data_IF_094255620590
#
_entry.id   IF_094255620590
#
_cell.length_a   1.000
_cell.length_b   1.000
_cell.length_c   1.000
_cell.angle_alpha   90.00
_cell.angle_beta   90.00
_cell.angle_gamma   90.00
#
_symmetry.space_group_name_H-M   'P 1'
#
loop_
_entity.id
_entity.type
_entity.pdbx_description
1 polymer ?
#
# COMPACT_ATOMS: atom_id res chain seq x y z
N UNK A 1 4.23 -26.16 -3.80
CA UNK A 1 3.24 -25.91 -2.83
C UNK A 1 4.03 -25.66 -1.87
N UNK A 2 4.54 -24.09 -2.31
CA UNK A 2 5.79 -23.46 -1.08
C UNK A 2 4.60 -22.74 -0.61
N UNK A 3 5.45 -23.31 1.21
CA UNK A 3 4.54 -22.41 2.14
C UNK A 3 5.41 -20.99 1.49
N UNK A 4 4.28 -19.60 1.83
CA UNK A 4 4.64 -18.54 1.57
C UNK A 4 5.01 -18.18 3.39
N UNK A 5 6.39 -18.45 3.74
CA UNK A 5 6.46 -18.24 5.37
C UNK A 5 5.38 -16.90 5.81
N UNK A 6 4.61 -16.93 6.67
CA UNK A 6 3.73 -15.99 7.11
C UNK A 6 4.12 -15.21 8.07
N UNK A 7 4.81 -13.52 7.26
CA UNK A 7 5.87 -12.98 8.29
C UNK A 7 5.35 -12.91 9.70
N UNK A 8 7.06 -13.40 9.89
CA UNK A 8 6.54 -12.88 11.87
C UNK A 8 6.03 -11.87 12.51
N UNK A 9 5.24 -12.27 12.77
CA UNK A 9 4.73 -11.24 14.04
C UNK A 9 5.55 -10.31 14.97
N UNK A 10 5.27 -8.92 14.59
CA UNK A 10 7.07 -8.40 15.47
C UNK A 10 6.24 -8.84 17.07
N UNK A 11 7.50 -9.04 17.81
CA UNK A 11 7.35 -9.63 19.57
C UNK A 11 6.07 -8.49 20.42
N UNK A 12 6.25 -7.73 20.15
CA UNK A 12 5.23 -7.21 21.14
C UNK A 12 3.51 -7.29 20.17
N UNK A 13 3.32 -7.86 19.27
CA UNK A 13 2.12 -8.27 18.92
C UNK A 13 1.86 -9.70 18.81
N UNK A 14 3.02 -10.32 19.27
CA UNK A 14 3.23 -11.42 19.79
C UNK A 14 1.82 -11.30 21.14
N UNK A 15 2.54 -10.89 22.02
CA UNK A 15 2.13 -10.65 23.74
C UNK A 15 0.85 -10.09 23.32
N UNK A 16 0.21 -9.03 22.50
CA UNK A 16 -0.96 -8.95 22.02
C UNK A 16 -2.05 -9.76 21.75
N UNK A 17 -1.24 -10.49 20.75
CA UNK A 17 -2.47 -11.86 20.69
C UNK A 17 -2.76 -13.10 21.51
N UNK A 18 -2.12 -12.77 22.70
CA UNK A 18 -2.24 -13.90 23.70
C UNK A 18 -3.71 -13.10 25.05
N UNK A 19 -3.71 -11.68 24.22
CA UNK A 19 -4.90 -11.06 25.01
C UNK A 19 -6.38 -11.76 24.60
N UNK A 20 -7.17 -12.27 26.13
CA UNK A 20 -8.53 -12.19 25.50
C UNK A 20 -9.37 -11.51 25.55
N UNK A 21 -10.44 -11.99 24.53
CA UNK A 21 -11.37 -10.44 24.32
C UNK A 21 -12.79 -11.20 24.69
N UNK A 22 -13.32 -10.56 25.46
CA UNK A 22 -14.27 -11.03 26.60
C UNK A 22 -16.22 -10.98 25.57
N UNK A 23 -15.74 -10.31 24.35
CA UNK A 23 -17.21 -10.22 23.28
C UNK A 23 -16.63 -11.56 22.63
N UNK A 24 -15.57 -11.62 21.18
CA UNK A 24 -15.92 -12.28 20.32
C UNK A 24 -14.48 -12.95 20.08
N UNK A 25 -13.64 -14.09 19.81
CA UNK A 25 -12.47 -14.30 19.73
C UNK A 25 -11.69 -13.34 18.68
N UNK A 26 -10.39 -12.86 18.79
CA UNK A 26 -9.74 -12.36 17.67
C UNK A 26 -9.90 -13.14 16.40
N UNK A 27 -10.11 -13.35 15.27
CA UNK A 27 -10.34 -13.89 14.08
C UNK A 27 -11.02 -14.42 13.81
N UNK A 28 -12.30 -14.15 14.51
CA UNK A 28 -13.28 -15.50 14.75
C UNK A 28 -14.45 -14.81 13.78
N UNK A 29 -15.68 -15.44 13.68
CA UNK A 29 -16.51 -14.73 12.78
C UNK A 29 -16.95 -13.57 13.03
N UNK A 30 -17.13 -12.62 11.59
CA UNK A 30 -17.21 -11.38 11.48
C UNK A 30 -15.75 -10.54 12.08
N UNK A 31 -15.27 -11.10 12.18
CA UNK A 31 -13.34 -10.54 12.72
C UNK A 31 -12.79 -10.78 11.40
N UNK A 32 -12.69 -11.72 10.68
CA UNK A 32 -11.90 -12.39 10.01
C UNK A 32 -12.46 -12.25 8.60
N UNK A 33 -11.36 -11.19 7.64
CA UNK A 33 -11.76 -10.61 6.65
C UNK A 33 -11.25 -11.30 5.61
N UNK A 34 -11.46 -11.60 3.90
CA UNK A 34 -10.97 -12.21 3.16
C UNK A 34 -11.36 -11.63 1.81
N UNK A 35 -10.20 -10.88 1.33
CA UNK A 35 -10.25 -10.34 -0.20
C UNK A 35 -9.56 -10.95 -0.78
N UNK A 36 -9.50 -12.35 -2.03
CA UNK A 36 -8.41 -12.97 -2.96
C UNK A 36 -9.48 -12.34 -4.28
N UNK A 37 -8.55 -12.30 -5.31
CA UNK A 37 -8.37 -11.53 -6.70
C UNK A 37 -7.36 -12.14 -7.45
N UNK A 38 -7.67 -12.32 -8.68
CA UNK A 38 -6.21 -12.96 -9.31
C UNK A 38 -7.61 -12.32 -10.95
N UNK A 39 -6.38 -11.14 -11.43
CA UNK A 39 -6.61 -10.89 -12.54
C UNK A 39 -5.92 -11.29 -14.04
N UNK A 40 -5.88 -11.37 -15.20
CA UNK A 40 -5.58 -12.15 -16.41
C UNK A 40 -5.76 -10.98 -17.06
N UNK A 41 -5.02 -11.03 -18.35
CA UNK A 41 -4.77 -10.14 -19.68
C UNK A 41 -4.37 -11.45 -20.77
N UNK A 42 -4.89 -11.03 -21.82
CA UNK A 42 -5.16 -11.93 -23.04
C UNK A 42 -4.78 -10.97 -24.07
N UNK A 43 -3.16 -11.64 -24.60
CA UNK A 43 -1.96 -10.35 -26.03
C UNK A 43 -2.72 -9.21 -25.53
N UNK A 44 -3.29 -8.26 -26.15
CA UNK A 44 -3.53 -6.58 -25.89
C UNK A 44 -4.73 -6.26 -25.67
N UNK A 45 -5.46 -7.19 -25.08
CA UNK A 45 -7.05 -6.84 -24.53
C UNK A 45 -7.11 -6.00 -23.26
N UNK A 46 -8.11 -6.35 -22.70
CA UNK A 46 -8.04 -5.50 -21.67
C UNK A 46 -7.71 -6.90 -20.30
N UNK A 47 -7.27 -6.19 -18.95
CA UNK A 47 -7.07 -7.25 -18.44
C UNK A 47 -8.25 -7.37 -17.37
N UNK A 48 -8.63 -8.49 -17.07
CA UNK A 48 -9.92 -9.34 -16.04
C UNK A 48 -10.10 -9.85 -15.30
N UNK A 49 -11.36 -9.69 -14.05
CA UNK A 49 -11.21 -10.40 -13.35
C UNK A 49 -11.59 -11.81 -13.30
N UNK A 50 -10.63 -12.86 -12.74
CA UNK A 50 -10.78 -14.00 -13.47
C UNK A 50 -11.10 -15.43 -12.23
N UNK A 51 -10.91 -14.52 -11.19
CA UNK A 51 -11.56 -15.13 -9.46
C UNK A 51 -11.62 -14.46 -8.65
N UNK A 52 -12.66 -14.70 -7.76
CA UNK A 52 -12.66 -13.57 -6.73
C UNK A 52 -13.17 -14.67 -5.40
N UNK A 53 -12.94 -14.32 -3.97
CA UNK A 53 -12.96 -14.85 -3.10
C UNK A 53 -13.32 -13.85 -2.35
N UNK A 54 -14.84 -13.13 -1.72
CA UNK A 54 -14.65 -12.58 -0.51
C UNK A 54 -15.38 -12.95 0.89
N UNK A 55 -14.85 -12.51 1.66
CA UNK A 55 -16.00 -12.70 2.95
C UNK A 55 -15.89 -11.24 4.06
N UNK A 56 -17.13 -10.90 4.44
CA UNK A 56 -17.28 -10.00 5.81
C UNK A 56 -16.06 -9.76 6.06
N UNK A 57 -14.95 -8.59 6.47
CA UNK A 57 -16.10 -7.19 6.21
C UNK A 57 -15.86 -6.48 4.54
N UNK A 58 -14.94 -7.29 4.16
CA UNK A 58 -14.73 -7.17 2.51
C UNK A 58 -15.94 -7.10 1.59
N UNK A 59 -16.03 -6.44 0.56
CA UNK A 59 -17.04 -6.32 -0.48
C UNK A 59 -16.35 -5.91 -1.60
N UNK A 60 -16.46 -6.60 -2.51
CA UNK A 60 -16.20 -6.41 -4.09
C UNK A 60 -17.61 -6.08 -5.10
N UNK A 61 -17.81 -5.00 -5.38
CA UNK A 61 -18.79 -4.75 -6.59
C UNK A 61 -18.11 -5.13 -8.04
N UNK A 62 -17.28 -5.90 -8.37
CA UNK A 62 -16.45 -6.36 -9.56
C UNK A 62 -15.58 -5.31 -9.95
N UNK A 63 -15.35 -5.47 -11.60
CA UNK A 63 -14.39 -4.31 -12.03
C UNK A 63 -14.85 -2.74 -12.04
N UNK A 64 -14.02 -1.69 -12.17
CA UNK A 64 -14.24 -0.83 -12.92
C UNK A 64 -13.28 -1.00 -13.84
N UNK A 65 -13.89 -0.32 -15.18
CA UNK A 65 -13.00 -0.40 -16.81
C UNK A 65 -12.87 0.93 -17.22
N UNK A 66 -12.69 1.87 -16.14
CA UNK A 66 -12.43 2.95 -16.33
C UNK A 66 -11.12 4.04 -16.44
N UNK A 67 -10.35 3.44 -15.88
CA UNK A 67 -8.83 3.96 -15.70
C UNK A 67 -8.45 4.26 -17.00
N UNK A 68 -7.83 5.93 -17.31
CA UNK A 68 -7.06 6.25 -18.53
C UNK A 68 -6.09 5.51 -19.08
N UNK A 69 -5.43 4.36 -18.30
CA UNK A 69 -4.49 3.45 -19.24
C UNK A 69 -5.03 2.46 -19.96
N UNK A 70 -4.71 2.37 -20.77
CA UNK A 70 -5.26 1.04 -21.87
C UNK A 70 -5.27 -0.31 -21.15
N UNK A 71 -6.48 -0.75 -21.08
CA UNK A 71 -6.26 -2.58 -20.90
C UNK A 71 -6.15 -2.52 -19.02
N UNK A 72 -5.96 -1.45 -18.15
CA UNK A 72 -5.86 -1.52 -16.96
C UNK A 72 -7.43 -1.52 -16.13
N UNK A 73 -7.91 -2.41 -15.10
CA UNK A 73 -8.78 -2.78 -14.39
C UNK A 73 -8.89 -2.02 -13.32
N UNK A 74 -10.17 -1.69 -12.71
CA UNK A 74 -9.31 -1.19 -11.20
C UNK A 74 -10.49 -2.02 -10.19
N UNK A 75 -10.36 -2.26 -9.38
CA UNK A 75 -10.29 -3.21 -8.10
C UNK A 75 -10.78 -1.67 -6.91
N UNK A 76 -12.27 -1.96 -6.72
CA UNK A 76 -12.27 -1.35 -5.37
C UNK A 76 -12.88 -1.85 -4.13
N UNK A 77 -12.03 -2.20 -3.24
CA UNK A 77 -12.11 -2.96 -1.72
C UNK A 77 -12.88 -2.01 -1.26
N UNK A 78 -14.67 -2.43 -1.02
CA UNK A 78 -15.19 -1.81 -0.27
C UNK A 78 -15.18 -2.73 1.70
N UNK A 79 -15.43 -1.92 2.29
CA UNK A 79 -15.58 -2.67 3.63
C UNK A 79 -16.65 -1.48 4.35
N UNK A 80 -18.05 -1.90 4.14
CA UNK A 80 -19.08 -1.14 4.52
C UNK A 80 -19.36 -1.47 6.07
N UNK A 81 -18.27 -1.90 6.82
CA UNK A 81 -18.77 -1.63 8.34
C UNK A 81 -18.31 -0.20 8.93
N UNK A 82 -18.44 -0.20 10.10
CA UNK A 82 -18.18 0.85 10.66
C UNK A 82 -16.28 1.65 11.12
N UNK A 83 -15.80 0.47 10.68
CA UNK A 83 -14.33 0.67 10.45
C UNK A 83 -13.55 -0.85 11.25
N UNK A 84 -12.43 -0.86 11.69
CA UNK A 84 -11.77 -2.09 11.88
C UNK A 84 -11.76 -1.92 13.48
N UNK A 85 -11.83 -2.91 14.22
CA UNK A 85 -12.23 -3.08 15.87
C UNK A 85 -10.99 -4.09 15.94
N UNK A 86 -10.80 -3.71 17.55
CA UNK A 86 -10.12 -4.76 18.26
C UNK A 86 -10.14 -6.67 17.99
N UNK A 87 -9.42 -6.89 17.84
CA UNK A 87 -9.25 -8.75 17.14
C UNK A 87 -9.56 -9.13 15.63
N UNK A 88 -9.79 -8.04 15.26
CA UNK A 88 -10.34 -7.72 13.54
C UNK A 88 -8.63 -8.36 12.40
N UNK A 89 -9.09 -8.83 11.89
CA UNK A 89 -7.79 -9.93 11.02
C UNK A 89 -8.15 -9.81 9.28
N UNK A 90 -7.88 -8.89 8.96
CA UNK A 90 -8.67 -8.70 7.11
C UNK A 90 -6.87 -9.07 6.37
N UNK A 91 -7.60 -9.77 5.15
CA UNK A 91 -6.24 -10.00 4.56
C UNK A 91 -6.97 -9.82 2.93
N UNK A 92 -6.36 -9.42 2.26
CA UNK A 92 -6.32 -9.29 0.61
C UNK A 92 -5.17 -9.58 0.28
N UNK A 93 -5.33 -10.37 -1.14
CA UNK A 93 -4.52 -11.41 -2.07
C UNK A 93 -4.81 -10.72 -3.15
N UNK A 94 -4.11 -10.01 -3.71
CA UNK A 94 -3.92 -9.72 -5.16
C UNK A 94 -3.26 -10.63 -6.07
N UNK A 95 -3.63 -11.09 -7.02
CA UNK A 95 -2.59 -12.06 -8.23
C UNK A 95 -2.58 -11.41 -9.60
N UNK A 96 -1.56 -10.65 -10.05
CA UNK A 96 -1.86 -10.51 -11.07
C UNK A 96 -1.38 -11.24 -12.14
N UNK A 97 -1.41 -12.23 -13.13
CA UNK A 97 -1.05 -13.10 -13.83
C UNK A 97 -0.32 -12.52 -15.01
N UNK A 98 0.45 -13.15 -15.86
CA UNK A 98 1.57 -11.93 -16.70
C UNK A 98 0.75 -11.04 -17.68
N UNK A 99 1.59 -9.94 -17.50
CA UNK A 99 1.05 -8.62 -18.37
C UNK A 99 0.13 -7.93 -17.94
N UNK A 100 -1.10 -8.72 -17.05
CA UNK A 100 -2.10 -8.07 -16.43
C UNK A 100 -1.55 -6.53 -15.78
N UNK A 101 -2.96 -5.67 -16.08
CA UNK A 101 -2.80 -4.42 -15.14
C UNK A 101 -3.97 -4.17 -14.47
N UNK A 102 -3.15 -3.71 -12.89
CA UNK A 102 -4.46 -3.88 -11.80
C UNK A 102 -4.45 -2.49 -11.02
N UNK A 103 -5.38 -1.54 -10.95
CA UNK A 103 -5.25 -0.56 -9.85
C UNK A 103 -6.34 -1.19 -8.94
N UNK A 104 -5.60 -1.29 -7.72
CA UNK A 104 -6.70 -1.66 -6.36
C UNK A 104 -6.75 -0.78 -5.28
N UNK A 105 -7.19 0.11 -4.88
CA UNK A 105 -8.16 0.84 -3.96
C UNK A 105 -8.99 0.80 -3.30
N UNK A 106 -9.23 1.30 -1.62
CA UNK A 106 -10.25 1.10 -1.51
C UNK A 106 -11.36 2.44 -1.41
N UNK A 107 -12.74 2.00 -1.27
CA UNK A 107 -13.57 2.97 -1.24
C UNK A 107 -13.63 4.41 -0.34
N UNK A 108 -13.22 4.05 1.01
CA UNK A 108 -12.89 5.38 1.72
C UNK A 108 -11.53 4.93 2.51
N UNK A 109 -11.42 5.85 3.59
CA UNK A 109 -10.62 5.46 4.57
C UNK A 109 -10.54 4.52 5.73
N UNK A 110 -9.74 3.91 6.10
CA UNK A 110 -9.42 2.71 7.17
C UNK A 110 -9.93 3.59 8.53
N UNK A 111 -10.50 3.17 9.54
CA UNK A 111 -10.58 3.60 10.62
C UNK A 111 -10.37 2.74 11.47
N UNK A 112 -9.16 2.96 12.30
CA UNK A 112 -8.84 1.84 13.15
C UNK A 112 -9.40 2.39 14.43
N UNK A 113 -10.39 1.99 15.50
CA UNK A 113 -10.77 2.22 16.50
C UNK A 113 -9.79 1.88 18.10
N UNK A 114 -10.11 2.23 18.86
CA UNK A 114 -9.46 2.34 20.25
C UNK A 114 -9.55 0.84 20.55
N UNK A 115 -8.90 0.48 21.27
CA UNK A 115 -8.69 -1.30 21.76
C UNK A 115 -8.47 -1.42 22.96
N UNK A 116 -9.16 -1.77 23.69
CA UNK A 116 -9.32 -2.81 25.40
C UNK A 116 -8.03 -3.36 25.54
N UNK A 117 -8.00 -4.47 24.46
CA UNK A 117 -7.43 -6.13 24.57
C UNK A 117 -7.02 -5.98 22.96
N UNK A 118 -6.13 -7.01 22.99
CA UNK A 118 -5.43 -7.34 21.53
C UNK A 118 -5.37 -6.45 20.36
N UNK A 119 -5.39 -6.70 19.30
CA UNK A 119 -4.93 -5.53 18.21
C UNK A 119 -5.41 -5.72 16.98
N UNK A 120 -5.84 -5.05 16.05
CA UNK A 120 -6.16 -5.31 14.49
C UNK A 120 -4.55 -5.50 12.97
N UNK A 121 -4.73 -6.41 12.98
CA UNK A 121 -4.17 -6.59 11.38
C UNK A 121 -4.72 -6.54 10.22
N UNK A 122 -4.10 -5.44 9.44
CA UNK A 122 -4.39 -5.60 7.80
C UNK A 122 -3.43 -6.24 7.31
N UNK A 123 -3.80 -6.79 6.76
CA UNK A 123 -2.55 -8.17 5.79
C UNK A 123 -3.09 -7.81 3.69
N UNK A 124 -1.97 -7.52 3.82
CA UNK A 124 -2.57 -7.63 1.87
C UNK A 124 -0.87 -8.12 1.17
N UNK A 125 -1.09 -9.42 0.68
CA UNK A 125 -0.29 -10.08 -0.59
C UNK A 125 -0.29 -9.80 -1.96
N UNK A 126 0.93 -8.98 -2.28
CA UNK A 126 0.49 -8.14 -4.09
C UNK A 126 1.14 -9.07 -4.31
N UNK A 127 0.72 -10.04 -5.35
CA UNK A 127 1.78 -10.41 -6.65
C UNK A 127 1.90 -10.02 -8.25
N UNK A 128 3.17 -9.84 -8.72
CA UNK A 128 2.49 -9.62 -10.25
C UNK A 128 3.66 -10.68 -10.74
N UNK A 129 3.33 -11.04 -12.04
CA UNK A 129 4.49 -11.76 -12.82
C UNK A 129 4.61 -10.90 -13.85
N UNK A 130 5.12 -11.58 -14.41
CA UNK A 130 5.85 -11.22 -15.61
C UNK A 130 5.36 -9.93 -16.21
N UNK A 131 5.97 -9.03 -16.53
CA UNK A 131 5.66 -7.82 -16.99
C UNK A 131 4.29 -7.04 -16.80
N UNK A 132 3.61 -8.02 -15.49
CA UNK A 132 2.56 -7.46 -14.94
C UNK A 132 2.50 -5.88 -14.04
N UNK A 133 1.51 -4.89 -14.43
CA UNK A 133 1.65 -3.96 -13.62
C UNK A 133 0.30 -3.73 -12.44
N UNK A 134 0.69 -3.53 -11.30
CA UNK A 134 -0.44 -4.16 -10.02
C UNK A 134 -0.19 -2.48 -8.99
N UNK A 135 -0.52 -1.92 -9.07
CA UNK A 135 -1.13 -0.65 -8.02
C UNK A 135 -2.04 -0.94 -7.16
N UNK A 136 -1.34 -0.85 -5.53
CA UNK A 136 -2.49 -0.92 -4.66
C UNK A 136 -1.89 0.59 -4.26
N UNK A 137 -3.11 1.10 -4.21
CA UNK A 137 -3.12 2.51 -4.07
C UNK A 137 -4.35 3.19 -2.69
N UNK A 138 -4.62 2.38 -1.63
CA UNK A 138 -5.76 2.62 -0.67
C UNK A 138 -6.17 4.13 -0.26
N UNK A 139 -6.97 4.59 0.54
CA UNK A 139 -7.70 5.49 1.27
C UNK A 139 -6.64 5.46 2.67
N UNK A 140 -6.84 6.62 3.30
CA UNK A 140 -5.32 6.62 4.46
C UNK A 140 -6.02 5.82 5.33
N UNK A 141 -5.12 5.46 6.52
CA UNK A 141 -5.79 4.81 7.82
C UNK A 141 -5.39 5.60 8.69
N UNK A 142 -6.73 5.92 9.15
CA UNK A 142 -7.20 6.59 10.30
C UNK A 142 -6.85 6.31 11.76
N UNK A 143 -6.07 6.15 12.46
CA UNK A 143 -5.65 5.58 13.96
C UNK A 143 -6.15 6.38 15.38
N UNK A 144 -7.34 5.50 16.00
CA UNK A 144 -7.73 6.41 17.26
C UNK A 144 -6.93 6.50 18.59
N UNK A 145 -6.95 7.05 19.33
CA UNK A 145 -6.64 6.51 20.62
C UNK A 145 -6.80 5.49 21.31
N UNK A 146 -6.14 4.76 21.66
CA UNK A 146 -5.46 3.32 22.55
C UNK A 146 -5.76 2.27 21.40
N UNK A 147 -5.77 2.73 20.09
CA UNK A 147 -5.16 1.35 18.47
C UNK A 147 -3.72 0.43 18.95
N UNK A 148 -4.61 -0.85 18.86
CA UNK A 148 -3.51 -1.37 17.89
C UNK A 148 -3.22 -1.65 16.85
N UNK A 149 -2.82 -1.45 15.98
CA UNK A 149 -2.54 -1.87 14.47
C UNK A 149 -1.38 -2.19 13.59
N UNK A 150 -1.54 -3.44 13.18
CA UNK A 150 -0.35 -4.12 12.43
C UNK A 150 -0.86 -3.82 10.90
N UNK A 151 -0.18 -3.18 9.96
CA UNK A 151 -0.27 -3.27 8.55
C UNK A 151 0.83 -4.16 8.17
N UNK A 152 0.61 -4.99 7.15
CA UNK A 152 1.36 -5.83 6.14
C UNK A 152 1.22 -5.91 5.28
N UNK A 153 2.01 -5.36 3.93
CA UNK A 153 2.32 -5.37 2.76
C UNK A 153 3.53 -6.16 2.48
N UNK A 154 3.28 -7.62 1.56
CA UNK A 154 4.18 -8.42 1.03
C UNK A 154 3.49 -8.05 -0.61
N UNK A 155 5.12 -7.88 -1.23
CA UNK A 155 5.41 -8.42 -2.40
C UNK A 155 6.07 -9.13 -3.39
N UNK A 156 5.62 -9.95 -3.99
CA UNK A 156 6.13 -10.69 -4.91
C UNK A 156 6.22 -10.19 -6.28
N UNK A 157 7.29 -10.19 -7.01
CA UNK A 157 7.45 -9.44 -8.05
C UNK A 157 8.70 -10.63 -9.15
N UNK A 158 7.88 -10.79 -10.40
CA UNK A 158 8.59 -11.50 -11.88
C UNK A 158 9.63 -10.31 -11.97
N UNK A 159 10.05 -10.46 -13.48
CA UNK A 159 10.61 -10.10 -14.50
C UNK A 159 9.78 -9.21 -14.99
N UNK A 160 10.34 -7.97 -15.59
CA UNK A 160 9.71 -7.08 -16.31
C UNK A 160 8.11 -6.10 -15.23
N UNK A 161 7.93 -6.78 -14.00
CA UNK A 161 6.68 -6.51 -13.12
C UNK A 161 6.81 -4.96 -12.92
N UNK A 162 5.88 -4.51 -12.52
CA UNK A 162 6.15 -2.99 -11.83
C UNK A 162 4.95 -2.97 -10.90
N UNK A 163 5.47 -2.95 -9.63
CA UNK A 163 4.64 -2.74 -8.34
C UNK A 163 4.52 -1.62 -7.80
N UNK A 164 2.95 -1.04 -7.57
CA UNK A 164 3.43 0.58 -6.93
C UNK A 164 2.51 0.74 -5.61
N UNK A 165 2.72 0.93 -4.31
CA UNK A 165 1.95 0.37 -3.26
C UNK A 165 2.05 2.19 -2.77
N UNK A 166 0.56 2.55 -2.15
CA UNK A 166 0.77 3.97 -1.08
C UNK A 166 -0.11 3.56 0.12
N UNK A 167 0.47 4.13 1.10
CA UNK A 167 0.11 4.66 2.67
C UNK A 167 0.18 5.39 3.01
N UNK A 168 -0.59 6.10 3.75
CA UNK A 168 -1.08 7.08 4.59
C UNK A 168 -1.30 7.33 5.80
N UNK A 169 -0.80 7.72 6.58
CA UNK A 169 -0.93 7.37 8.37
C UNK A 169 -1.82 8.64 8.60
N UNK A 170 -2.82 8.66 9.25
CA UNK A 170 -3.43 10.13 9.74
C UNK A 170 -3.99 9.70 11.37
N UNK A 171 -3.02 10.12 12.36
CA UNK A 171 -2.81 9.88 13.72
C UNK A 171 -3.53 10.20 14.99
N UNK A 172 -4.64 11.31 14.16
CA UNK A 172 -5.29 12.16 15.20
C UNK A 172 -6.55 11.72 15.34
N UNK A 173 -6.99 10.55 14.47
CA UNK A 173 -8.52 9.72 14.72
C UNK A 173 -9.21 10.62 14.11
N UNK A 174 -10.80 10.35 14.56
CA UNK A 174 -11.87 10.47 14.39
C UNK A 174 -12.37 11.63 15.65
N UNK A 175 -12.09 11.66 16.46
CA UNK A 175 -12.30 12.43 17.94
C UNK A 175 -11.32 13.50 18.03
N UNK A 176 -12.12 14.31 18.92
CA UNK A 176 -10.76 15.61 19.18
C UNK A 176 -10.33 15.10 20.47
N UNK A 177 -9.21 14.38 20.04
CA UNK A 177 -7.83 13.82 20.77
C UNK A 177 -6.88 14.62 20.44
N UNK A 178 -5.68 14.69 21.07
CA UNK A 178 -4.32 15.04 20.74
C UNK A 178 -3.67 13.65 19.25
N UNK A 179 -2.90 14.20 18.40
CA UNK A 179 -2.40 13.57 17.28
C UNK A 179 -2.01 12.13 18.35
N UNK A 180 -1.30 11.39 17.72
CA UNK A 180 -0.72 9.89 18.43
C UNK A 180 -0.66 9.62 19.75
N UNK A 181 -2.52 9.38 19.93
CA UNK A 181 -3.04 9.03 21.18
C UNK A 181 -3.30 7.40 20.85
N UNK A 182 -2.66 6.89 20.06
CA UNK A 182 -3.00 5.39 19.92
C UNK A 182 -1.92 4.71 20.78
N UNK A 183 -2.18 3.44 20.92
CA UNK A 183 -1.44 2.76 21.51
C UNK A 183 0.25 1.93 20.67
N UNK A 184 -0.26 1.62 19.75
CA UNK A 184 1.00 1.43 18.54
C UNK A 184 0.56 0.71 17.44
N UNK A 185 1.13 1.37 16.69
CA UNK A 185 0.97 1.21 15.06
C UNK A 185 2.09 0.75 14.70
N UNK A 186 1.99 -0.18 13.59
CA UNK A 186 3.14 -0.69 12.98
C UNK A 186 2.98 -1.26 11.67
N UNK A 187 3.33 -0.27 10.61
CA UNK A 187 2.96 -0.51 9.28
C UNK A 187 4.49 -1.06 8.62
N UNK A 188 4.13 -1.98 8.15
CA UNK A 188 5.79 -3.16 6.81
C UNK A 188 4.95 -3.11 5.85
N UNK A 189 6.10 -2.87 4.88
CA UNK A 189 6.22 -3.49 3.54
C UNK A 189 7.48 -4.29 3.70
N UNK A 190 7.42 -5.15 2.35
CA UNK A 190 8.44 -6.29 2.28
C UNK A 190 8.21 -6.69 0.83
N UNK A 191 9.38 -6.65 -0.13
CA UNK A 191 9.34 -6.72 -1.32
C UNK A 191 10.65 -7.91 -1.69
N UNK A 192 9.87 -8.19 -2.41
CA UNK A 192 10.82 -9.78 -3.20
C UNK A 192 10.70 -10.02 -4.55
N UNK A 193 11.84 -10.22 -5.19
CA UNK A 193 12.49 -10.11 -6.36
C UNK A 193 13.11 -11.57 -6.38
N UNK A 194 12.52 -12.33 -7.23
CA UNK A 194 13.24 -13.57 -7.46
C UNK A 194 13.63 -13.98 -6.03
N UNK A 195 12.49 -14.30 -5.61
CA UNK A 195 12.77 -14.99 -4.24
C UNK A 195 14.10 -14.32 -3.09
N UNK A 196 14.35 -13.04 -3.56
CA UNK A 196 15.17 -12.38 -2.57
C UNK A 196 14.83 -11.29 -2.33
N UNK A 197 14.74 -10.76 -0.96
CA UNK A 197 14.42 -9.76 0.12
C UNK A 197 14.96 -8.15 -0.81
N UNK A 198 14.19 -7.50 -1.41
CA UNK A 198 14.77 -6.22 -1.99
C UNK A 198 14.46 -5.11 -1.23
N UNK A 199 13.34 -5.16 -0.10
CA UNK A 199 12.75 -3.92 0.37
C UNK A 199 12.21 -4.10 1.59
N UNK A 200 12.71 -4.23 2.90
CA UNK A 200 11.97 -3.78 4.48
C UNK A 200 11.74 -2.70 4.75
N UNK A 201 10.47 -2.11 4.29
CA UNK A 201 10.23 -0.90 5.68
C UNK A 201 9.19 -0.87 6.60
N UNK A 202 9.70 0.20 7.64
CA UNK A 202 8.44 0.06 8.71
C UNK A 202 8.43 1.17 9.22
N UNK A 203 7.32 1.89 9.64
CA UNK A 203 7.00 2.43 10.28
C UNK A 203 6.32 1.85 11.47
N UNK A 204 6.84 2.10 12.90
CA UNK A 204 6.46 1.63 13.95
C UNK A 204 6.74 2.34 15.33
N UNK A 205 5.34 3.04 15.71
CA UNK A 205 5.41 3.95 16.86
C UNK A 205 4.50 3.54 17.66
N UNK A 206 4.76 3.57 18.93
CA UNK A 206 4.63 3.62 20.21
C UNK A 206 4.55 4.90 21.04
N UNK A 207 3.70 5.60 21.21
CA UNK A 207 3.38 6.84 21.95
C UNK A 207 3.99 7.40 22.99
N UNK A 208 3.75 6.04 24.05
CA UNK A 208 4.04 6.00 25.62
C UNK A 208 5.44 5.28 25.51
N UNK A 209 6.39 4.84 24.38
CA UNK A 209 7.70 4.87 24.65
C UNK A 209 8.26 5.66 24.20
N UNK A 210 7.99 5.82 22.99
CA UNK A 210 8.86 7.35 22.81
C UNK A 210 7.95 8.18 21.46
N UNK A 211 7.57 9.33 22.11
CA UNK A 211 6.93 10.67 21.59
C UNK A 211 7.59 10.41 20.17
N UNK A 212 6.65 10.04 19.25
CA UNK A 212 6.77 10.42 18.10
C UNK A 212 6.64 11.62 17.43
N UNK A 213 7.16 13.10 17.75
CA UNK A 213 7.15 14.03 17.55
C UNK A 213 8.97 14.35 18.03
N UNK A 214 9.65 13.47 18.48
CA UNK A 214 11.02 13.77 18.40
C UNK A 214 11.42 14.00 16.86
N UNK A 215 12.31 15.29 16.98
CA UNK A 215 12.57 15.11 15.62
C UNK A 215 13.50 14.40 14.97
N UNK A 216 13.99 13.65 15.22
CA UNK A 216 14.69 12.08 14.72
C UNK A 216 13.48 10.72 14.14
N UNK A 217 12.57 11.32 14.63
CA UNK A 217 11.08 10.70 14.29
C UNK A 217 10.08 11.38 13.33
N UNK A 218 9.02 11.73 13.64
CA UNK A 218 8.22 12.20 13.10
C UNK A 218 8.35 14.03 13.07
N UNK A 219 8.46 14.43 14.25
CA UNK A 219 9.32 15.95 14.30
C UNK A 219 7.52 16.53 14.78
N UNK A 220 7.76 17.53 13.76
CA UNK A 220 6.33 18.72 13.89
C UNK A 220 4.57 18.25 13.42
N UNK A 221 5.36 17.13 12.48
CA UNK A 221 4.10 17.02 11.87
C UNK A 221 3.22 15.55 12.71
N UNK A 222 1.48 15.74 11.92
CA UNK A 222 0.74 14.76 12.24
C UNK A 222 0.31 13.75 11.01
N UNK A 223 1.18 13.65 10.14
CA UNK A 223 0.37 12.96 8.96
C UNK A 223 1.79 12.16 8.48
N UNK A 224 2.04 11.02 8.15
CA UNK A 224 3.05 10.26 7.25
C UNK A 224 2.31 9.73 5.97
N UNK A 225 3.54 10.13 4.83
CA UNK A 225 2.55 9.46 3.47
C UNK A 225 3.82 8.96 2.85
N UNK A 226 3.81 7.74 2.56
CA UNK A 226 4.72 6.47 2.30
C UNK A 226 4.20 5.98 0.60
N UNK A 227 4.85 6.44 -0.58
CA UNK A 227 4.86 5.37 -1.80
C UNK A 227 5.95 4.81 -2.17
N UNK A 228 5.94 3.69 -2.78
CA UNK A 228 6.66 2.64 -3.30
C UNK A 228 6.38 2.32 -4.36
N UNK A 229 7.02 2.30 -5.44
CA UNK A 229 7.84 1.56 -7.34
C UNK A 229 8.74 0.87 -6.95
N UNK A 230 8.30 -0.33 -6.95
CA UNK A 230 9.08 -1.56 -7.43
C UNK A 230 8.96 -1.51 -8.89
N UNK A 231 10.22 -1.93 -9.40
CA UNK A 231 10.40 -2.08 -10.66
C UNK A 231 12.26 -2.71 -11.27
N UNK A 232 12.16 -3.99 -10.50
CA UNK A 232 13.50 -4.53 -10.80
C UNK A 232 13.81 -4.88 -12.08
N UNK A 233 15.06 -5.17 -12.84
CA UNK A 233 15.60 -5.46 -13.91
C UNK A 233 16.37 -6.62 -13.86
N UNK A 234 16.86 -7.63 -14.34
CA UNK A 234 17.78 -8.15 -14.30
C UNK A 234 19.15 -8.02 -14.22
N UNK A 235 19.00 -6.86 -15.64
CA UNK A 235 20.71 -6.49 -16.12
C UNK A 235 20.96 -5.29 -15.30
N UNK A 236 19.93 -4.33 -13.95
CA UNK A 236 20.37 -3.09 -13.32
C UNK A 236 20.50 -2.12 -14.79
N UNK A 237 20.30 -2.16 -16.24
CA UNK A 237 20.11 -1.62 -17.00
C UNK A 237 19.27 -1.76 -17.67
N UNK A 238 18.18 -0.60 -17.35
CA UNK A 238 17.23 0.07 -17.54
C UNK A 238 17.48 0.58 -19.52
N UNK A 239 17.60 -0.88 -20.25
CA UNK A 239 18.30 0.44 -21.69
C UNK A 239 16.90 1.27 -22.24
N UNK A 240 18.02 2.44 -22.27
CA UNK A 240 17.11 3.96 -22.87
C UNK A 240 16.86 3.49 -24.29
N UNK A 241 16.75 1.99 -25.12
CA UNK A 241 16.23 1.92 -25.88
C UNK A 241 14.83 1.01 -25.84
N UNK A 242 14.33 0.60 -25.22
CA UNK A 242 13.35 -0.14 -24.82
C UNK A 242 11.63 0.75 -25.68
N UNK A 243 11.95 1.94 -26.26
CA UNK A 243 10.88 2.34 -26.84
C UNK A 243 10.39 1.95 -28.12
N UNK A 244 11.39 1.10 -28.39
CA UNK A 244 10.82 0.78 -30.25
C UNK A 244 10.13 -0.82 -30.03
N UNK A 245 9.58 -1.58 -28.96
CA UNK A 245 9.02 -2.40 -29.02
C UNK A 245 7.99 -2.61 -28.22
N UNK A 246 6.61 -2.97 -29.00
CA UNK A 246 5.24 -3.18 -28.69
C UNK A 246 4.88 -3.23 -27.09
N UNK A 247 6.11 -3.07 -26.42
CA UNK A 247 4.73 -3.97 -24.83
C UNK A 247 4.20 -2.48 -24.32
N UNK A 248 2.78 -2.55 -23.95
CA UNK A 248 2.11 -1.50 -23.86
C UNK A 248 2.78 -1.13 -21.94
N UNK A 249 3.22 -1.42 -21.35
CA UNK A 249 3.86 -1.30 -19.99
C UNK A 249 5.78 -1.55 -19.81
N UNK A 250 6.24 -0.20 -19.35
CA UNK A 250 7.34 -0.06 -19.36
C UNK A 250 8.23 0.21 -18.41
N UNK A 251 9.10 -0.89 -18.36
CA UNK A 251 9.86 -0.58 -16.68
C UNK A 251 10.24 0.72 -17.13
N UNK A 252 10.62 1.62 -15.78
CA UNK A 252 10.62 2.99 -15.96
C UNK A 252 12.00 3.39 -15.57
N UNK A 253 13.49 3.19 -16.65
CA UNK A 253 14.65 3.52 -16.48
C UNK A 253 14.79 4.49 -14.35
N UNK A 254 15.82 3.98 -14.16
CA UNK A 254 15.33 4.44 -12.31
C UNK A 254 15.86 5.72 -12.20
N UNK A 255 16.94 6.25 -12.61
CA UNK A 255 17.78 7.45 -12.60
C UNK A 255 16.67 8.77 -12.90
N UNK A 256 16.06 8.34 -14.42
CA UNK A 256 15.01 9.66 -14.33
C UNK A 256 13.84 9.50 -13.54
N UNK A 257 13.50 8.47 -13.40
CA UNK A 257 12.34 8.47 -12.17
C UNK A 257 12.55 9.23 -10.96
N UNK A 258 13.27 8.75 -10.40
CA UNK A 258 14.12 9.79 -9.01
C UNK A 258 13.82 10.89 -9.22
N UNK A 259 14.96 11.21 -10.33
CA UNK A 259 15.20 12.71 -10.59
C UNK A 259 13.60 13.12 -10.89
N UNK A 260 12.69 12.62 -11.41
CA UNK A 260 11.19 13.30 -11.54
C UNK A 260 10.51 13.72 -10.69
N UNK A 261 10.80 11.98 -9.85
CA UNK A 261 10.17 12.07 -8.64
C UNK A 261 10.52 13.26 -7.38
N UNK A 262 11.62 14.14 -7.52
CA UNK A 262 12.39 14.54 -6.81
C UNK A 262 11.71 16.18 -7.40
N UNK A 263 11.97 16.29 -8.53
CA UNK A 263 11.59 17.96 -9.16
C UNK A 263 9.73 17.68 -8.68
N UNK A 264 9.33 16.78 -8.90
CA UNK A 264 7.88 16.73 -8.85
C UNK A 264 7.39 17.20 -7.21
N UNK A 265 8.29 16.78 -6.24
CA UNK A 265 7.78 16.97 -4.78
C UNK A 265 8.59 17.73 -4.47
N UNK A 266 9.96 18.46 -5.08
CA UNK A 266 10.74 18.56 -4.06
C UNK A 266 10.06 20.28 -3.65
N UNK A 267 9.11 20.96 -4.36
CA UNK A 267 8.86 22.43 -4.51
C UNK A 267 7.71 22.85 -3.29
N UNK A 268 7.23 21.78 -2.25
CA UNK A 268 5.46 21.98 -1.45
C UNK A 268 6.23 22.70 -0.37
N UNK A 269 5.98 23.49 -0.19
CA UNK A 269 5.93 24.48 1.46
C UNK A 269 5.56 23.43 2.86
N UNK A 270 4.56 22.74 2.21
CA UNK A 270 3.45 21.99 3.23
C UNK A 270 3.43 21.36 3.65
N UNK A 271 4.65 21.02 2.65
CA UNK A 271 4.68 18.57 3.15
C UNK A 271 6.25 18.82 2.82
N UNK A 272 6.84 18.06 3.89
CA UNK A 272 8.24 17.41 3.57
C UNK A 272 8.26 17.07 3.59
N UNK A 273 9.16 16.35 2.05
CA UNK A 273 9.15 15.04 0.94
C UNK A 273 10.37 14.89 0.95
N UNK A 274 10.87 13.67 0.72
CA UNK A 274 12.30 12.84 0.43
C UNK A 274 12.02 11.95 -0.81
N UNK A 275 12.72 11.53 -1.33
CA UNK A 275 13.03 10.52 -2.60
C UNK A 275 14.11 9.71 -2.61
N UNK A 276 14.06 7.99 -2.28
CA UNK A 276 15.68 7.21 -2.47
C UNK A 276 15.12 6.54 -3.44
N UNK A 277 16.25 6.12 -3.82
CA UNK A 277 16.70 4.52 -4.74
C UNK A 277 16.18 3.41 -3.63
N UNK A 278 15.48 2.48 -3.58
CA UNK A 278 15.58 1.33 -3.38
C UNK A 278 16.84 0.85 -3.28
N UNK A 279 17.49 -0.59 -2.18
CA UNK A 279 18.41 -1.67 -2.51
C UNK A 279 18.49 -1.91 -3.67
N UNK A 280 19.44 -3.05 -4.54
CA UNK A 280 19.69 -3.75 -5.72
C UNK A 280 18.72 -2.98 -6.93
N UNK A 281 19.07 -1.62 -6.89
CA UNK A 281 18.12 -1.00 -7.89
C UNK A 281 16.77 -1.44 -8.50
N UNK A 282 15.77 -2.14 -7.32
CA UNK A 282 14.66 -2.59 -7.49
C UNK A 282 13.74 -1.22 -7.63
N UNK A 283 13.98 -0.04 -7.22
CA UNK A 283 12.96 1.10 -7.80
C UNK A 283 13.12 2.28 -6.76
N UNK A 284 12.26 2.82 -6.13
CA UNK A 284 12.16 3.96 -5.14
C UNK A 284 11.02 3.92 -4.54
N UNK A 285 11.33 4.73 -2.92
CA UNK A 285 10.42 4.87 -2.12
C UNK A 285 10.64 6.97 -1.75
N UNK A 286 9.17 7.28 -1.75
CA UNK A 286 8.60 8.62 -1.43
C UNK A 286 8.35 8.56 0.11
N UNK A 287 8.69 9.21 0.29
CA UNK A 287 8.39 9.30 2.28
C UNK A 287 7.73 11.31 2.31
N UNK A 288 6.79 10.94 2.80
CA UNK A 288 6.13 12.64 3.04
C UNK A 288 5.95 12.74 4.71
N UNK A 289 5.56 13.94 5.15
CA UNK A 289 5.23 14.67 6.54
C UNK A 289 4.81 15.47 6.53
N UNK A 290 3.42 15.78 6.41
CA UNK A 290 2.86 17.33 6.42
C UNK A 290 2.21 17.25 7.82
N UNK A 291 1.46 18.51 7.94
CA UNK A 291 0.59 18.75 8.96
C UNK A 291 -1.10 18.47 8.81
N UNK A 292 -1.49 18.05 7.59
CA UNK A 292 -2.69 17.90 6.63
C UNK A 292 -2.58 16.88 6.39
N UNK A 293 -3.93 15.95 6.41
CA UNK A 293 -4.16 14.48 5.24
C UNK A 293 -4.17 14.96 4.02
N UNK A 294 -4.90 16.26 3.56
CA UNK A 294 -5.04 16.79 2.43
C UNK A 294 -3.67 17.35 1.59
N UNK A 295 -3.32 17.78 2.47
CA UNK A 295 -1.56 17.70 1.79
C UNK A 295 -0.96 17.27 1.24
N UNK A 296 -0.71 15.67 2.65
CA UNK A 296 -0.07 15.06 2.38
C UNK A 296 -0.11 14.01 1.09
N UNK A 297 -1.83 13.39 0.94
CA UNK A 297 -2.69 12.84 0.04
C UNK A 297 -2.72 13.35 -1.89
N UNK A 298 -2.83 14.96 -0.99
CA UNK A 298 -2.02 15.59 -3.02
C UNK A 298 -1.08 15.64 -3.65
N UNK A 299 0.04 15.22 -2.35
CA UNK A 299 1.27 15.84 -3.10
C UNK A 299 1.88 14.07 -3.39
N UNK A 300 1.19 13.16 -2.51
CA UNK A 300 1.58 11.91 -2.63
C UNK A 300 0.79 11.46 -4.14
N UNK A 301 -0.02 11.87 -4.61
CA UNK A 301 -0.99 11.80 -5.87
C UNK A 301 -0.31 12.54 -6.71
N UNK A 302 0.24 13.09 -6.79
CA UNK A 302 1.40 14.29 -7.75
C UNK A 302 2.62 12.75 -8.20
N UNK A 303 3.43 12.30 -7.08
CA UNK A 303 3.82 11.60 -7.41
C UNK A 303 3.84 10.06 -7.83
N UNK A 304 2.22 9.64 -7.93
CA UNK A 304 1.86 8.30 -8.23
C UNK A 304 1.89 9.04 -9.31
N UNK A 305 1.03 10.04 -9.91
CA UNK A 305 1.00 10.79 -11.41
C UNK A 305 1.87 10.10 -12.28
N UNK A 306 2.98 11.18 -11.78
CA UNK A 306 4.31 11.02 -12.17
C UNK A 306 5.00 9.34 -12.68
N UNK A 307 4.69 8.97 -11.73
CA UNK A 307 5.68 7.03 -12.13
C UNK A 307 4.28 6.74 -12.93
N UNK A 308 2.96 7.09 -12.73
CA UNK A 308 2.13 6.43 -14.40
C UNK A 308 2.40 6.78 -15.56
N UNK A 309 2.98 7.82 -15.84
CA UNK A 309 2.97 8.89 -16.96
C UNK A 309 4.64 8.18 -17.43
N UNK A 310 5.55 7.61 -16.46
CA UNK A 310 6.63 6.84 -16.89
C UNK A 310 6.68 5.80 -17.52
N UNK A 311 5.29 4.80 -16.38
CA UNK A 311 5.16 3.45 -16.42
C UNK A 311 4.24 3.27 -17.50
N UNK A 312 2.92 3.83 -17.80
CA UNK A 312 2.17 3.58 -18.24
C UNK A 312 1.74 4.77 -19.68
N UNK A 313 2.47 5.82 -19.80
CA UNK A 313 2.03 6.95 -20.44
C UNK A 313 1.42 7.97 -20.05
N UNK A 314 0.17 7.49 -19.14
CA UNK A 314 -0.65 8.16 -18.68
C UNK A 314 -0.91 8.59 -17.19
N UNK A 315 -1.32 9.20 -16.90
CA UNK A 315 -1.55 9.95 -15.19
C UNK A 315 -2.22 9.22 -14.68
N UNK A 316 -2.63 9.57 -13.35
CA UNK A 316 -3.56 9.13 -12.39
C UNK A 316 -5.16 9.08 -12.84
N UNK A 317 -6.14 8.40 -12.32
CA UNK A 317 -7.27 8.64 -12.76
C UNK A 317 -8.16 9.57 -11.83
N UNK A 318 -8.77 10.67 -12.71
CA UNK A 318 -9.38 11.48 -11.45
C UNK A 318 -10.21 11.20 -10.47
N UNK A 319 -9.81 12.00 -9.19
CA UNK A 319 -10.96 11.65 -7.58
C UNK A 319 -12.20 11.85 -7.96
N UNK A 320 -12.86 10.71 -8.14
CA UNK A 320 -14.20 10.22 -7.82
C UNK A 320 -14.91 10.39 -6.63
N UNK A 321 -14.30 10.81 -5.50
CA UNK A 321 -15.11 10.90 -4.19
C UNK A 321 -16.08 11.86 -4.43
N UNK A 322 -16.85 11.98 -4.35
CA UNK A 322 -17.92 12.91 -4.47
C UNK A 322 -18.66 13.51 -2.85
#
# INVERSE_FOLDING_TARGET
MGTVDSARLPPAFEDYADESLAQAPAGGPGKNGLLEATVARAGDGPTRLIRDRVTVPYHLTGTLDTDPAPGLTTLVAQEPTGGVAQGDRHRMAIDAHPGARVHVTTQSATKVHSMAANYAHLDASLRAAEGGYLEYIPGPTIVNEDARCLQTVTIDLADEAVVVVADVLVPDGLTDHEPFGFDHYHARVEAEYDGRLVCADAVDLRPAERDPRDPASIGEFSVVGSLYVFAPSEDGTATEQAAETVADTHQPALEPLVDALHERIGDDERVRAGVSRLPADAGAIVRLLGHREADVTELLREAWDEIRHRTLGVGAPADRRY
#
